data_IF_498750980980
#
_entry.id   IF_498750980980
#
_cell.length_a   1.000
_cell.length_b   1.000
_cell.length_c   1.000
_cell.angle_alpha   90.00
_cell.angle_beta   90.00
_cell.angle_gamma   90.00
#
_symmetry.space_group_name_H-M   'P 1'
#
loop_
_entity.id
_entity.type
_entity.pdbx_description
1 polymer ?
#
# COMPACT_ATOMS: atom_id res chain seq x y z
N UNK A 1 -0.01 1.32 2.23
CA UNK A 1 -1.07 0.46 2.71
C UNK A 1 -1.01 -0.97 2.31
N UNK A 2 -2.67 -2.08 3.01
CA UNK A 2 -2.53 -2.94 2.65
C UNK A 2 -3.15 -3.75 3.27
N UNK A 3 -3.28 -4.55 3.34
CA UNK A 3 -3.85 -5.71 4.41
C UNK A 3 -2.13 -6.03 5.66
N UNK A 4 -2.62 -6.53 6.94
CA UNK A 4 -1.62 -7.49 7.16
C UNK A 4 -1.14 -8.68 6.67
N UNK A 5 -0.06 -8.77 6.33
CA UNK A 5 0.37 -9.61 5.71
C UNK A 5 0.67 -9.65 4.45
N UNK A 6 0.95 -9.18 3.61
CA UNK A 6 0.55 -8.42 1.97
C UNK A 6 2.03 -8.25 1.50
N UNK A 7 3.04 -8.15 2.59
CA UNK A 7 4.26 -8.20 1.98
C UNK A 7 4.71 -6.51 2.19
N UNK A 8 3.92 -5.50 2.65
CA UNK A 8 4.20 -4.50 2.47
C UNK A 8 5.79 -4.01 3.39
N UNK A 9 5.79 -4.37 4.65
CA UNK A 9 7.30 -4.15 5.46
C UNK A 9 8.40 -4.88 4.59
N UNK A 10 8.30 -6.07 3.86
CA UNK A 10 9.10 -7.07 3.40
C UNK A 10 9.63 -6.34 2.15
N UNK A 11 8.33 -5.74 1.13
CA UNK A 11 9.17 -4.80 0.22
C UNK A 11 9.87 -3.29 0.31
N UNK A 12 9.52 -2.39 1.57
CA UNK A 12 10.70 -1.58 2.25
C UNK A 12 11.66 -1.89 2.39
N UNK A 13 12.09 -3.32 3.06
CA UNK A 13 13.04 -3.90 3.77
C UNK A 13 14.23 -3.94 2.72
N UNK A 14 13.08 -4.58 1.11
CA UNK A 14 14.25 -4.91 0.26
C UNK A 14 14.62 -4.03 -0.57
N UNK A 15 13.48 -2.88 -0.60
CA UNK A 15 14.14 -2.01 -2.02
C UNK A 15 14.93 -1.07 -1.09
N UNK A 16 14.96 -0.60 0.40
CA UNK A 16 15.44 0.21 1.23
C UNK A 16 16.58 0.05 2.30
N UNK A 17 17.04 -2.12 2.49
CA UNK A 17 17.93 -2.49 3.17
C UNK A 17 18.73 -1.93 3.31
N UNK A 18 20.00 -1.41 2.27
CA UNK A 18 21.35 -0.44 1.87
C UNK A 18 21.32 0.80 2.45
N UNK A 19 20.04 1.46 2.63
CA UNK A 19 19.61 2.56 3.05
C UNK A 19 18.84 3.16 4.42
N UNK A 20 18.79 1.63 5.24
CA UNK A 20 17.68 1.57 6.36
C UNK A 20 18.70 0.90 7.49
N UNK A 21 20.05 1.72 7.93
CA UNK A 21 20.77 1.11 9.02
C UNK A 21 20.30 1.91 10.58
N UNK A 22 19.00 3.09 9.86
CA UNK A 22 18.61 3.60 11.45
C UNK A 22 17.34 3.92 11.05
N UNK A 23 16.70 2.82 12.32
CA UNK A 23 14.79 2.72 12.98
C UNK A 23 14.25 3.53 12.58
N UNK A 24 13.06 2.83 12.34
CA UNK A 24 11.00 3.28 12.22
C UNK A 24 10.93 4.23 11.63
N UNK A 25 11.60 5.49 11.43
CA UNK A 25 11.11 6.24 10.46
C UNK A 25 11.82 6.63 8.91
N UNK A 26 11.78 5.56 8.16
CA UNK A 26 12.75 5.99 7.05
C UNK A 26 13.00 7.55 6.10
N UNK A 27 13.07 8.45 6.78
CA UNK A 27 14.14 9.04 5.69
C UNK A 27 15.13 8.46 4.88
N UNK A 28 15.23 8.21 3.81
CA UNK A 28 15.67 7.66 2.83
C UNK A 28 16.30 8.93 1.92
N UNK A 29 17.50 8.95 1.87
CA UNK A 29 18.26 10.10 0.71
C UNK A 29 18.43 9.44 -0.20
N UNK A 30 17.03 10.49 -1.15
CA UNK A 30 17.49 9.44 -2.73
C UNK A 30 18.36 10.47 -3.49
N UNK A 31 19.39 10.10 -4.57
CA UNK A 31 19.50 10.93 -5.94
C UNK A 31 20.08 12.68 -5.41
N UNK A 32 20.94 12.58 -3.86
CA UNK A 32 21.43 13.38 -3.28
C UNK A 32 20.78 14.03 -2.27
N UNK A 33 19.52 15.11 -3.00
CA UNK A 33 18.93 15.93 -1.97
C UNK A 33 17.20 15.84 -1.66
N UNK A 34 16.96 14.27 -2.49
CA UNK A 34 15.12 14.21 -2.08
C UNK A 34 15.76 13.23 -1.13
N UNK A 35 14.73 13.95 -0.07
CA UNK A 35 14.11 12.70 0.67
C UNK A 35 12.95 12.31 0.93
N UNK A 36 12.86 11.10 0.83
CA UNK A 36 11.96 10.11 0.84
C UNK A 36 11.30 9.72 2.68
N UNK A 37 10.08 10.45 2.56
CA UNK A 37 9.63 10.20 4.07
C UNK A 37 8.43 8.66 3.92
N UNK A 38 9.05 7.73 4.26
CA UNK A 38 8.21 5.87 3.85
C UNK A 38 7.82 5.49 5.12
N UNK A 39 6.15 5.47 4.77
CA UNK A 39 5.18 5.17 6.54
C UNK A 39 4.67 3.90 5.79
N UNK A 40 5.05 2.94 6.62
CA UNK A 40 4.98 1.45 6.68
C UNK A 40 3.52 1.49 7.40
N UNK A 41 2.48 1.44 7.29
CA UNK A 41 1.16 1.68 8.40
C UNK A 41 0.83 0.22 8.28
N UNK A 42 0.18 -0.41 9.55
CA UNK A 42 0.29 -1.68 10.02
C UNK A 42 -1.34 -2.27 9.08
N UNK A 43 -1.14 -3.15 8.48
CA UNK A 43 -2.68 -3.37 7.83
C UNK A 43 -3.79 -4.70 8.78
N UNK A 44 -3.54 -4.00 10.09
CA UNK A 44 -4.85 -4.91 11.23
C UNK A 44 -6.06 -4.14 11.11
N UNK A 45 -7.55 -4.59 11.17
CA UNK A 45 -8.32 -3.71 11.11
C UNK A 45 -8.60 -2.65 12.18
N UNK A 46 -7.87 -2.93 13.17
CA UNK A 46 -8.16 -1.86 14.26
C UNK A 46 -7.22 -0.95 14.01
N UNK A 47 -5.80 -1.07 13.36
CA UNK A 47 -5.46 0.09 12.79
C UNK A 47 -5.90 0.98 11.59
N UNK A 48 -6.90 0.03 10.68
CA UNK A 48 -7.51 0.96 9.84
C UNK A 48 -8.79 1.86 10.59
N UNK A 49 -9.03 1.20 11.07
CA UNK A 49 -10.40 2.04 12.24
C UNK A 49 -9.50 3.33 12.97
N UNK A 50 -9.08 3.31 13.18
CA UNK A 50 -7.70 4.13 13.73
C UNK A 50 -7.13 5.34 12.96
N UNK A 51 -6.54 5.15 11.44
CA UNK A 51 -6.21 5.69 10.51
C UNK A 51 -7.60 6.52 9.79
N UNK A 52 -8.36 5.96 9.63
CA UNK A 52 -9.76 6.65 9.25
C UNK A 52 -10.78 7.47 9.93
N UNK A 53 -10.17 7.50 11.36
CA UNK A 53 -11.06 8.12 12.48
C UNK A 53 -9.83 9.01 13.21
N UNK A 54 -9.24 8.65 14.34
CA UNK A 54 -8.59 9.81 15.01
C UNK A 54 -7.17 10.21 14.17
N UNK A 55 -6.34 9.36 13.38
CA UNK A 55 -5.32 9.78 12.69
C UNK A 55 -5.21 10.37 11.41
N UNK A 56 -6.64 10.46 10.93
CA UNK A 56 -6.88 10.23 9.11
C UNK A 56 -6.34 11.95 8.56
N UNK A 57 -6.21 13.11 9.03
CA UNK A 57 -5.42 14.22 8.72
C UNK A 57 -4.16 14.03 9.12
N UNK A 58 -3.36 13.07 10.26
CA UNK A 58 -2.00 13.16 10.36
C UNK A 58 -1.65 12.21 9.08
N UNK A 59 -2.43 10.83 8.55
CA UNK A 59 -1.85 10.08 7.92
C UNK A 59 -1.58 10.36 6.35
N UNK A 60 -2.85 10.75 5.81
CA UNK A 60 -3.56 11.40 4.42
C UNK A 60 -3.41 12.79 4.18
N UNK A 61 -2.52 13.64 4.91
CA UNK A 61 -1.97 14.97 5.20
C UNK A 61 -0.58 15.19 4.03
N UNK A 62 -0.24 16.00 2.94
CA UNK A 62 0.60 16.14 2.32
C UNK A 62 1.16 14.65 1.56
N UNK A 63 0.35 13.80 1.20
CA UNK A 63 0.77 12.58 0.51
C UNK A 63 1.38 12.67 -0.80
N UNK A 64 2.68 12.37 -1.38
CA UNK A 64 2.37 12.63 -2.79
C UNK A 64 2.27 10.85 -3.42
N UNK A 65 2.23 10.26 -2.85
CA UNK A 65 2.27 8.92 -3.73
C UNK A 65 1.91 7.71 -2.52
N UNK A 66 0.75 7.23 -2.76
CA UNK A 66 -0.11 6.34 -2.27
C UNK A 66 0.77 4.77 -2.76
N UNK A 67 1.09 3.76 -2.09
CA UNK A 67 0.97 2.25 -2.24
C UNK A 67 0.38 1.83 -1.79
N UNK A 68 -0.38 1.11 -2.78
CA UNK A 68 -1.69 -0.09 -1.92
C UNK A 68 -1.16 -1.17 -2.71
N UNK A 69 -1.36 -2.61 -1.64
CA UNK A 69 -0.52 -3.56 -1.81
C UNK A 69 -1.40 -4.75 -1.33
N UNK A 70 -2.40 -5.15 -2.51
CA UNK A 70 -3.12 -6.81 -2.59
C UNK A 70 -2.60 -8.00 -2.39
N UNK A 71 -2.61 -8.79 -1.21
CA UNK A 71 -2.32 -9.93 -1.55
C UNK A 71 -3.26 -10.74 -2.64
N UNK A 72 -2.35 -11.70 -3.17
CA UNK A 72 -2.82 -12.71 -4.44
C UNK A 72 -3.96 -13.34 -3.64
N UNK A 73 -3.64 -14.14 -2.55
CA UNK A 73 -4.17 -15.34 -1.28
C UNK A 73 -5.32 -15.01 -1.04
N UNK A 74 -5.57 -13.22 -0.90
CA UNK A 74 -6.27 -12.70 -0.08
C UNK A 74 -7.91 -13.40 -0.60
N UNK A 75 -8.88 -13.92 0.45
CA UNK A 75 -9.90 -14.74 0.00
C UNK A 75 -10.76 -13.38 0.82
N UNK A 76 -10.78 -11.84 1.17
CA UNK A 76 -11.62 -11.26 1.85
C UNK A 76 -11.61 -9.77 0.94
N UNK A 77 -11.64 -10.29 -0.39
CA UNK A 77 -11.80 -9.27 -1.60
C UNK A 77 -12.94 -7.92 -1.14
N UNK A 78 -13.74 -8.23 -0.72
CA UNK A 78 -14.63 -7.27 -0.16
C UNK A 78 -14.19 -6.29 0.43
N UNK A 79 -13.68 -6.94 1.98
CA UNK A 79 -12.85 -6.09 3.14
C UNK A 79 -11.36 -5.72 2.67
N UNK A 80 -11.01 -6.34 1.91
CA UNK A 80 -9.30 -5.68 1.29
C UNK A 80 -9.76 -4.32 0.13
N UNK A 81 -11.25 -4.24 -0.51
CA UNK A 81 -11.60 -3.11 -1.12
C UNK A 81 -12.15 -2.27 -0.24
N UNK A 82 -12.91 -2.47 0.40
CA UNK A 82 -13.66 -1.52 1.57
C UNK A 82 -12.46 -0.76 2.35
N UNK A 83 -11.76 -1.07 2.98
CA UNK A 83 -9.93 -0.94 2.86
C UNK A 83 -9.45 0.68 1.92
N UNK A 84 -9.09 -0.33 0.94
CA UNK A 84 -8.51 0.41 -0.19
C UNK A 84 -9.61 1.68 -0.37
N UNK A 85 -10.92 1.45 -0.52
CA UNK A 85 -11.81 2.87 -0.72
C UNK A 85 -11.34 3.53 0.30
N UNK A 86 -11.57 3.47 1.52
CA UNK A 86 -11.54 4.26 2.41
C UNK A 86 -9.86 5.31 2.46
N UNK A 87 -9.04 4.69 2.04
CA UNK A 87 -7.98 4.82 1.84
C UNK A 87 -7.92 6.33 0.70
N UNK A 88 -8.64 6.26 -0.61
CA UNK A 88 -8.62 6.71 -1.37
C UNK A 88 -9.38 7.80 -0.87
N UNK A 89 -10.69 8.05 -0.50
CA UNK A 89 -11.23 9.11 -0.12
C UNK A 89 -10.60 9.87 1.13
N UNK A 90 -9.99 9.05 1.55
CA UNK A 90 -9.23 9.99 2.70
C UNK A 90 -8.28 10.94 2.13
N UNK A 91 -7.31 10.60 0.94
CA UNK A 91 -6.40 11.00 0.15
C UNK A 91 -7.06 11.87 -0.69
N UNK A 92 -8.20 11.50 -1.91
CA UNK A 92 -9.01 12.71 -2.44
C UNK A 92 -9.41 13.98 -1.15
N UNK A 93 -9.86 13.71 -0.13
CA UNK A 93 -9.68 14.77 0.48
C UNK A 93 -9.02 15.51 1.26
N UNK A 94 -7.89 14.69 1.50
CA UNK A 94 -6.55 15.42 2.25
C UNK A 94 -5.03 15.79 1.47
N UNK A 95 -5.40 15.12 0.14
CA UNK A 95 -3.89 14.96 -1.08
C UNK A 95 -4.88 14.64 -2.34
N UNK A 96 -5.50 15.36 -2.84
CA UNK A 96 -5.81 15.44 -4.10
C UNK A 96 -4.81 15.06 -5.17
N UNK A 97 -3.97 15.58 -4.95
CA UNK A 97 -2.29 15.38 -6.37
C UNK A 97 -1.67 14.15 -5.65
N UNK A 98 -1.99 14.00 -4.73
CA UNK A 98 -1.06 11.76 -4.76
C UNK A 98 -1.48 10.99 -5.87
N UNK A 99 -0.24 10.50 -6.03
CA UNK A 99 -0.32 9.18 -7.33
C UNK A 99 -0.47 8.74 -6.42
N UNK A 100 -1.55 7.27 -7.03
CA UNK A 100 -1.78 5.83 -6.11
C UNK A 100 -1.53 5.06 -7.54
N UNK A 101 -0.46 3.70 -6.44
CA UNK A 101 -0.34 2.62 -7.32
C UNK A 101 -0.18 1.66 -6.68
N UNK A 102 -1.13 0.69 -7.49
CA UNK A 102 -1.67 -0.56 -6.40
C UNK A 102 -0.87 -1.75 -7.19
N UNK A 103 -0.20 -2.31 -6.29
CA UNK A 103 0.39 -3.41 -6.02
C UNK A 103 0.10 -4.91 -5.95
N UNK A 104 -0.55 -5.98 -6.95
CA UNK A 104 -0.90 -7.11 -6.65
C UNK A 104 0.67 -8.03 -6.72
N UNK A 105 0.39 -8.52 -4.81
CA UNK A 105 1.70 -8.92 -4.67
C UNK A 105 1.58 -10.44 -4.54
N UNK A 106 2.65 -11.60 -4.47
CA UNK A 106 3.13 -12.88 -3.94
C UNK A 106 2.57 -13.44 -4.93
N UNK A 107 2.54 -12.87 -6.82
CA UNK A 107 2.06 -13.35 -7.29
C UNK A 107 3.48 -14.96 -7.90
N UNK A 108 4.41 -15.08 -6.82
CA UNK A 108 5.14 -16.18 -6.82
C UNK A 108 4.68 -17.33 -6.66
N UNK A 109 3.55 -17.27 -5.51
CA UNK A 109 2.59 -18.26 -5.21
C UNK A 109 1.72 -18.81 -6.42
N UNK A 110 1.64 -18.33 -7.41
CA UNK A 110 1.19 -18.52 -8.93
C UNK A 110 1.95 -19.18 -9.57
N UNK A 111 1.46 -20.37 -9.83
CA UNK A 111 2.32 -20.99 -11.14
C UNK A 111 2.41 -20.21 -12.29
N UNK A 112 3.91 -20.50 -12.59
CA UNK A 112 4.27 -19.46 -14.18
C UNK A 112 3.43 -19.39 -15.45
N UNK A 113 2.62 -20.15 -15.67
CA UNK A 113 1.63 -20.23 -17.06
C UNK A 113 0.37 -19.95 -16.48
N UNK A 114 -0.11 -19.46 -15.23
CA UNK A 114 -1.23 -18.94 -14.98
C UNK A 114 -0.63 -17.28 -14.38
N UNK A 115 0.23 -16.83 -13.32
CA UNK A 115 0.72 -15.59 -13.53
C UNK A 115 -0.31 -14.54 -14.36
N UNK A 116 -0.48 -14.55 -15.94
CA UNK A 116 -0.29 -13.32 -16.22
C UNK A 116 -2.31 -13.04 -16.42
N UNK A 117 -2.81 -14.40 -16.81
CA UNK A 117 -4.49 -14.34 -16.18
C UNK A 117 -4.78 -14.15 -15.16
N UNK A 118 -4.31 -14.40 -13.91
CA UNK A 118 -4.57 -14.39 -12.39
C UNK A 118 -4.60 -13.02 -12.37
N UNK A 119 -3.35 -12.00 -12.67
CA UNK A 119 -2.75 -10.75 -12.03
C UNK A 119 -4.02 -9.79 -13.30
N UNK A 120 -4.48 -9.81 -14.40
CA UNK A 120 -5.50 -9.10 -14.77
C UNK A 120 -7.42 -9.62 -14.43
N UNK A 121 -7.31 -10.37 -13.90
CA UNK A 121 -8.23 -11.13 -13.66
C UNK A 121 -8.17 -9.85 -12.24
N UNK A 122 -7.84 -10.09 -10.92
CA UNK A 122 -7.59 -9.40 -10.26
C UNK A 122 -7.36 -7.63 -10.12
N UNK A 123 -6.48 -7.57 -11.42
CA UNK A 123 -6.35 -5.70 -11.66
C UNK A 123 -7.95 -5.45 -12.31
N UNK A 124 -8.46 -6.66 -13.02
CA UNK A 124 -9.41 -5.85 -13.63
C UNK A 124 -10.94 -5.74 -12.69
N UNK A 125 -10.88 -6.67 -11.70
CA UNK A 125 -11.78 -6.51 -10.73
C UNK A 125 -11.37 -5.36 -9.46
N UNK A 126 -10.29 -4.92 -9.42
CA UNK A 126 -9.91 -3.62 -9.06
C UNK A 126 -10.37 -2.20 -9.30
N UNK A 127 -9.87 -2.41 -10.86
CA UNK A 127 -10.53 -1.19 -11.53
C UNK A 127 -11.87 -1.13 -11.69
N UNK A 128 -12.69 -2.09 -11.91
CA UNK A 128 -14.48 -2.02 -12.19
C UNK A 128 -14.82 -1.66 -10.82
N UNK A 129 -14.33 -1.56 -9.54
CA UNK A 129 -14.41 -0.99 -8.00
C UNK A 129 -13.72 0.34 -7.94
N UNK A 130 -13.47 0.73 -8.69
CA UNK A 130 -12.41 1.97 -8.27
C UNK A 130 -12.59 3.03 -9.57
#
# INVERSE_FOLDING_TARGET
MGKSGSGKTSMRSIIFANYLVDVEHSHVRFLGNLVLNLWDCGGQDAFYENYFESQRDHIFRSVELLIYVFDIESREIDKDMAHFDGCLEAIDQNSSNAKVFVLIHKMDLVPEDQRERVFNQKKEMILERT
#
